data_IF_188726155269
#
_entry.id   IF_188726155269
#
_cell.length_a   1.000
_cell.length_b   1.000
_cell.length_c   1.000
_cell.angle_alpha   90.00
_cell.angle_beta   90.00
_cell.angle_gamma   90.00
#
_symmetry.space_group_name_H-M   'P 1'
#
loop_
_entity.id
_entity.type
_entity.pdbx_description
1 polymer ?
#
# COMPACT_ATOMS: atom_id res chain seq x y z
N UNK A 1 6.58 11.73 -14.73
CA UNK A 1 7.55 11.35 -14.49
C UNK A 1 6.80 10.36 -12.89
N UNK A 2 7.61 9.01 -13.21
CA UNK A 2 7.17 8.50 -12.22
C UNK A 2 8.56 8.17 -11.07
N UNK A 3 8.09 7.85 -9.29
CA UNK A 3 8.92 8.00 -8.83
C UNK A 3 10.75 7.38 -8.77
N UNK A 4 10.48 6.15 -9.28
CA UNK A 4 11.44 4.92 -9.37
C UNK A 4 12.03 5.34 -10.96
N UNK A 5 11.99 6.49 -11.64
CA UNK A 5 12.31 6.88 -12.57
C UNK A 5 13.74 7.85 -12.17
N UNK A 6 13.48 8.34 -11.62
CA UNK A 6 14.33 9.21 -10.69
C UNK A 6 15.65 9.25 -11.12
N UNK A 7 15.96 10.12 -11.86
CA UNK A 7 17.64 10.07 -11.95
C UNK A 7 17.95 9.54 -13.59
N UNK A 8 16.99 9.09 -14.20
CA UNK A 8 17.45 9.10 -15.67
C UNK A 8 17.51 10.41 -16.67
N UNK A 9 16.96 11.33 -16.21
CA UNK A 9 17.59 12.94 -16.36
C UNK A 9 18.46 13.27 -16.30
N UNK A 10 19.11 12.88 -14.93
CA UNK A 10 20.99 13.01 -14.41
C UNK A 10 21.70 12.51 -15.22
N UNK A 11 21.49 11.19 -15.24
CA UNK A 11 22.65 10.61 -15.79
C UNK A 11 22.59 10.00 -17.42
N UNK A 12 21.11 9.87 -17.70
CA UNK A 12 21.22 9.46 -18.88
C UNK A 12 21.13 7.94 -19.38
N UNK A 13 21.49 7.22 -18.23
CA UNK A 13 21.88 5.64 -18.42
C UNK A 13 20.67 4.89 -17.44
N UNK A 14 20.93 4.88 -16.44
CA UNK A 14 20.05 3.98 -15.11
C UNK A 14 19.19 4.76 -14.06
N UNK A 15 17.84 4.89 -13.66
CA UNK A 15 17.29 5.53 -12.53
C UNK A 15 18.18 5.16 -11.66
N UNK A 16 18.04 6.40 -10.63
CA UNK A 16 19.02 6.52 -9.66
C UNK A 16 18.00 6.05 -7.97
N UNK A 17 17.01 5.69 -8.10
CA UNK A 17 16.31 6.07 -7.12
C UNK A 17 16.63 4.54 -5.82
N UNK A 18 17.06 3.68 -6.28
CA UNK A 18 17.81 2.36 -5.24
C UNK A 18 18.62 3.54 -4.22
N UNK A 19 19.85 4.19 -5.25
CA UNK A 19 20.67 4.86 -4.36
C UNK A 19 20.39 5.82 -3.69
N UNK A 20 19.09 7.05 -4.11
CA UNK A 20 18.52 7.85 -3.07
C UNK A 20 17.43 7.49 -2.24
N UNK A 21 16.97 5.87 -2.45
CA UNK A 21 16.07 5.73 -0.88
C UNK A 21 17.36 5.72 0.41
N UNK A 22 18.10 4.91 -0.04
CA UNK A 22 20.13 4.41 0.94
C UNK A 22 19.84 5.94 1.29
N UNK A 23 20.02 6.77 0.35
CA UNK A 23 20.75 8.17 0.92
C UNK A 23 19.83 8.93 1.62
N UNK A 24 18.53 9.12 1.39
CA UNK A 24 17.51 9.53 2.33
C UNK A 24 17.45 8.52 3.66
N UNK A 25 17.53 7.51 3.43
CA UNK A 25 17.11 6.64 4.81
C UNK A 25 18.38 6.83 5.78
N UNK A 26 19.94 7.54 5.68
CA UNK A 26 20.96 7.89 6.22
C UNK A 26 20.88 9.23 6.56
N UNK A 27 19.90 10.03 6.12
CA UNK A 27 19.99 11.18 7.25
C UNK A 27 19.37 11.20 8.48
N UNK A 28 20.24 11.91 9.24
CA UNK A 28 19.94 12.04 10.85
C UNK A 28 18.61 12.22 11.11
N UNK A 29 18.15 11.63 11.93
CA UNK A 29 16.54 11.96 12.03
C UNK A 29 15.51 11.50 11.54
N UNK A 30 15.87 10.86 10.64
CA UNK A 30 14.28 10.15 9.41
C UNK A 30 14.21 9.01 10.19
N UNK A 31 13.20 8.73 10.66
CA UNK A 31 12.85 7.14 11.05
C UNK A 31 12.07 6.77 10.33
N UNK A 32 11.26 7.09 9.11
CA UNK A 32 10.57 6.52 8.32
C UNK A 32 10.62 7.00 7.11
N UNK A 33 10.45 6.55 6.02
CA UNK A 33 10.60 6.64 4.50
C UNK A 33 9.95 6.00 3.82
N UNK A 34 9.13 6.68 3.14
CA UNK A 34 7.64 5.63 2.70
C UNK A 34 8.10 6.57 0.96
N UNK A 35 7.45 5.82 -0.01
CA UNK A 35 7.56 6.49 -1.30
C UNK A 35 6.12 5.75 -1.93
N UNK A 36 5.32 7.20 -2.53
CA UNK A 36 3.90 7.04 -3.59
C UNK A 36 4.73 6.70 -5.06
N UNK A 37 3.82 6.16 -5.63
CA UNK A 37 3.47 6.49 -7.46
C UNK A 37 4.72 5.39 -7.97
N UNK A 38 5.15 4.53 -7.75
CA UNK A 38 5.92 3.94 -8.89
C UNK A 38 5.02 3.04 -9.50
N UNK A 39 6.31 2.97 -10.11
CA UNK A 39 5.14 2.33 -11.76
C UNK A 39 5.77 1.17 -11.69
N UNK A 40 5.02 -0.24 -11.91
CA UNK A 40 5.55 -1.22 -11.99
C UNK A 40 6.52 -2.07 -12.62
N UNK A 41 6.42 -1.42 -14.02
CA UNK A 41 7.82 -1.71 -15.03
C UNK A 41 9.24 -0.94 -14.71
N UNK A 42 9.42 -0.49 -13.45
CA UNK A 42 10.55 0.50 -13.04
C UNK A 42 10.54 0.14 -11.92
N UNK A 43 9.88 -1.14 -10.95
CA UNK A 43 10.14 -1.62 -10.05
C UNK A 43 11.42 -3.13 -10.15
N UNK A 44 12.74 -2.59 -9.64
CA UNK A 44 13.58 -2.90 -9.96
C UNK A 44 14.21 -3.85 -9.12
N UNK A 45 15.20 -4.59 -9.47
CA UNK A 45 16.38 -5.33 -8.21
C UNK A 45 16.72 -4.82 -7.13
N UNK A 46 17.65 -3.52 -7.99
CA UNK A 46 18.04 -2.90 -6.94
C UNK A 46 16.99 -1.96 -6.10
N UNK A 47 16.19 -1.61 -6.00
CA UNK A 47 14.92 -0.77 -5.49
C UNK A 47 14.76 -2.06 -4.41
N UNK A 48 14.30 -3.31 -4.76
CA UNK A 48 13.91 -3.89 -3.71
C UNK A 48 14.70 -4.13 -2.52
N UNK A 49 16.37 -4.36 -3.42
CA UNK A 49 17.06 -4.57 -2.65
C UNK A 49 16.99 -3.27 -1.49
N UNK A 50 17.28 -1.95 -1.95
CA UNK A 50 17.49 -0.59 -1.19
C UNK A 50 16.31 -0.81 0.05
N UNK A 51 14.66 -1.32 0.01
CA UNK A 51 13.90 -1.29 0.66
C UNK A 51 14.35 -1.95 1.76
N UNK A 52 14.80 -3.21 1.16
CA UNK A 52 14.90 -3.99 2.13
C UNK A 52 16.29 -3.44 3.21
N UNK A 53 17.02 -3.46 2.75
CA UNK A 53 18.63 -3.10 3.38
C UNK A 53 18.69 -1.67 3.96
N UNK A 54 17.80 -0.91 4.53
CA UNK A 54 17.60 0.35 4.69
C UNK A 54 16.42 0.60 5.57
N UNK A 55 17.18 0.37 7.23
CA UNK A 55 16.41 0.17 7.83
C UNK A 55 15.01 1.43 8.25
N UNK A 56 15.36 2.90 7.59
CA UNK A 56 14.53 4.01 7.35
C UNK A 56 13.00 3.57 6.70
N UNK A 57 13.47 2.51 5.54
CA UNK A 57 12.30 2.18 4.45
C UNK A 57 11.35 1.59 5.17
N UNK A 58 10.08 1.78 5.09
CA UNK A 58 9.53 0.76 5.61
C UNK A 58 8.57 0.13 4.88
N UNK A 59 8.45 -1.59 5.70
CA UNK A 59 8.18 -2.62 4.53
C UNK A 59 6.57 -2.25 3.96
N UNK A 60 6.34 -0.91 3.64
CA UNK A 60 4.98 -1.01 2.64
C UNK A 60 5.27 -0.49 1.45
N UNK A 61 4.72 -1.09 0.09
CA UNK A 61 4.39 -1.33 -1.34
C UNK A 61 3.57 -0.59 -1.94
N UNK A 62 3.27 0.76 -2.17
CA UNK A 62 2.50 0.74 -3.04
C UNK A 62 2.78 0.28 -4.70
N UNK A 63 2.23 -0.29 -5.29
CA UNK A 63 2.26 -1.13 -6.59
C UNK A 63 1.03 -0.92 -7.39
N UNK A 64 0.72 -0.04 -8.29
CA UNK A 64 -0.72 0.44 -8.85
C UNK A 64 -0.48 -0.65 -10.34
N UNK A 65 -1.40 -1.57 -9.64
CA UNK A 65 -2.16 -2.75 -11.02
C UNK A 65 -2.92 -2.08 -11.87
N UNK A 66 -3.71 -1.10 -11.58
CA UNK A 66 -4.62 -0.48 -12.69
C UNK A 66 -6.05 -1.78 -13.03
N UNK A 67 -5.43 -2.81 -13.71
CA UNK A 67 -6.31 -3.52 -14.68
C UNK A 67 -4.93 -4.93 -14.09
N UNK A 68 -6.43 -6.05 -14.46
CA UNK A 68 -5.60 -7.41 -14.39
C UNK A 68 -5.54 -7.65 -15.96
N UNK A 69 -6.56 -7.32 -16.86
CA UNK A 69 -6.81 -7.43 -18.08
C UNK A 69 -5.43 -7.22 -19.14
N UNK A 70 -4.68 -7.81 -19.84
CA UNK A 70 -3.85 -7.43 -20.63
C UNK A 70 -4.00 -6.59 -21.54
N UNK A 71 -5.48 -6.95 -21.71
CA UNK A 71 -5.74 -5.69 -23.17
C UNK A 71 -6.00 -4.44 -22.42
N UNK A 72 -6.71 -4.16 -21.65
CA UNK A 72 -6.92 -3.31 -21.10
C UNK A 72 -5.77 -2.56 -20.30
N UNK A 73 -4.85 -3.00 -19.92
CA UNK A 73 -3.44 -2.69 -19.15
C UNK A 73 -2.73 -2.21 -20.88
N UNK A 74 -2.95 -2.75 -21.69
CA UNK A 74 -2.46 -2.09 -23.40
C UNK A 74 -2.91 -1.35 -23.82
N UNK A 75 -4.46 -0.79 -23.46
CA UNK A 75 -4.92 0.09 -23.79
C UNK A 75 -4.71 1.23 -23.16
N UNK A 76 -4.49 0.93 -21.48
CA UNK A 76 -3.84 2.05 -20.73
C UNK A 76 -2.32 2.49 -20.68
N UNK A 77 -1.64 2.06 -21.67
CA UNK A 77 -0.46 2.02 -22.11
C UNK A 77 0.65 1.42 -21.16
N UNK A 78 0.11 0.82 -20.26
CA UNK A 78 1.10 0.52 -19.03
C UNK A 78 2.46 -0.03 -19.39
N UNK A 79 2.68 -0.83 -20.99
CA UNK A 79 3.92 -1.59 -20.62
C UNK A 79 4.51 -2.30 -19.65
N UNK A 80 3.41 -3.19 -19.36
CA UNK A 80 3.78 -4.52 -18.58
C UNK A 80 1.77 -5.07 -18.50
N UNK A 81 2.24 -6.95 -18.40
CA UNK A 81 1.42 -7.71 -18.21
C UNK A 81 0.84 -8.02 -16.47
N UNK A 82 -0.34 -8.87 -16.40
CA UNK A 82 -0.65 -9.26 -15.29
C UNK A 82 0.22 -10.20 -14.92
N UNK A 83 0.82 -10.62 -15.34
CA UNK A 83 1.98 -12.17 -14.87
C UNK A 83 2.96 -11.42 -15.29
N UNK A 84 3.51 -10.37 -15.83
CA UNK A 84 4.57 -9.57 -14.96
C UNK A 84 4.98 -8.86 -14.11
N UNK A 85 3.46 -8.39 -13.81
CA UNK A 85 2.97 -7.55 -12.34
C UNK A 85 3.07 -8.73 -11.18
N UNK A 86 2.46 -9.91 -11.18
CA UNK A 86 2.40 -10.67 -10.04
C UNK A 86 4.13 -11.37 -9.97
N UNK A 87 4.90 -11.69 -11.17
CA UNK A 87 6.49 -11.97 -10.61
C UNK A 87 7.30 -10.80 -9.87
N UNK A 88 6.61 -9.38 -10.30
CA UNK A 88 7.65 -8.33 -9.77
C UNK A 88 7.45 -8.46 -8.18
N UNK A 89 5.89 -8.54 -8.18
CA UNK A 89 4.64 -8.45 -6.71
C UNK A 89 5.91 -9.35 -5.98
N UNK A 90 5.61 -11.13 -6.76
CA UNK A 90 6.22 -12.08 -5.84
C UNK A 90 8.07 -11.65 -5.56
N UNK A 91 8.68 -11.46 -6.56
CA UNK A 91 9.92 -10.76 -6.13
C UNK A 91 10.16 -9.50 -5.15
N UNK A 92 9.43 -8.87 -5.08
CA UNK A 92 9.55 -7.93 -4.10
C UNK A 92 9.02 -8.79 -2.45
N UNK A 93 8.01 -9.61 -2.10
CA UNK A 93 7.78 -9.98 -1.06
C UNK A 93 8.76 -11.01 -0.49
N UNK A 94 9.60 -11.73 -1.56
CA UNK A 94 10.31 -12.48 -1.42
C UNK A 94 11.67 -11.83 -0.56
N UNK A 95 12.22 -10.86 -1.10
CA UNK A 95 13.47 -9.68 -0.70
C UNK A 95 12.97 -8.79 0.56
N UNK A 96 11.78 -8.09 0.57
CA UNK A 96 11.33 -7.38 1.46
C UNK A 96 10.41 -7.96 2.50
N UNK A 97 10.72 -8.97 3.62
CA UNK A 97 10.28 -9.71 4.74
C UNK A 97 9.04 -8.48 5.01
N UNK A 98 7.78 -9.37 5.59
CA UNK A 98 6.42 -9.11 6.19
C UNK A 98 6.31 -7.60 5.30
N UNK A 99 6.56 -8.03 3.65
CA UNK A 99 5.96 -6.79 2.97
C UNK A 99 4.83 -6.16 3.27
N UNK A 100 4.06 -5.05 3.36
CA UNK A 100 2.26 -4.88 3.13
C UNK A 100 2.51 -4.22 1.70
N UNK A 101 1.55 -4.56 1.21
CA UNK A 101 1.26 -4.32 -0.74
C UNK A 101 0.00 -3.77 -0.70
N UNK A 102 -0.11 -2.41 -0.80
CA UNK A 102 -1.44 -1.56 -1.67
C UNK A 102 -1.52 -0.96 -3.13
N UNK A 103 -2.67 -0.91 -3.84
CA UNK A 103 -2.61 -0.71 -5.52
C UNK A 103 -3.85 0.34 -6.00
N UNK A 104 -4.05 0.60 -7.20
CA UNK A 104 -4.63 1.32 -7.51
C UNK A 104 -5.36 0.58 -8.96
N UNK A 105 -6.65 0.31 -8.63
CA UNK A 105 -7.37 -0.39 -9.24
C UNK A 105 -8.46 0.63 -10.11
N UNK A 106 -8.50 0.59 -11.28
CA UNK A 106 -9.46 1.40 -12.35
C UNK A 106 -10.78 0.20 -12.86
N UNK A 107 -11.94 0.59 -12.61
CA UNK A 107 -12.81 -0.68 -13.32
C UNK A 107 -13.56 0.32 -14.07
N UNK A 108 -14.34 -0.19 -14.93
CA UNK A 108 -15.23 0.57 -15.90
C UNK A 108 -14.22 1.55 -16.84
N UNK A 109 -12.99 1.04 -17.57
CA UNK A 109 -12.08 1.58 -18.19
C UNK A 109 -12.83 1.53 -19.99
N UNK A 110 -12.52 2.36 -20.55
CA UNK A 110 -13.17 2.44 -21.81
C UNK A 110 -13.02 1.29 -22.74
N UNK A 111 -14.01 0.34 -22.71
CA UNK A 111 -14.43 -0.45 -24.05
C UNK A 111 -13.87 -2.19 -22.98
N UNK A 112 -13.94 -1.82 -21.53
CA UNK A 112 -13.72 -3.37 -20.62
C UNK A 112 -14.78 -4.33 -20.41
N UNK A 113 -14.67 -5.36 -20.92
CA UNK A 113 -15.61 -6.57 -20.82
C UNK A 113 -16.02 -7.33 -19.84
N UNK A 114 -16.51 -7.96 -19.40
CA UNK A 114 -16.69 -8.98 -18.14
C UNK A 114 -15.12 -9.79 -18.06
N UNK A 115 -15.23 -10.83 -18.92
CA UNK A 115 -14.16 -10.90 -19.08
C UNK A 115 -12.65 -10.76 -18.57
N UNK A 116 -12.45 -9.59 -18.97
CA UNK A 116 -11.24 -8.69 -18.66
C UNK A 116 -11.60 -7.93 -17.21
N UNK A 117 -12.69 -7.89 -16.63
CA UNK A 117 -12.85 -7.75 -15.33
C UNK A 117 -12.67 -8.91 -14.58
N UNK A 118 -12.96 -10.23 -14.92
CA UNK A 118 -12.91 -11.52 -14.32
C UNK A 118 -11.17 -11.75 -14.25
N UNK A 119 -10.25 -11.27 -15.05
CA UNK A 119 -9.00 -11.21 -15.25
C UNK A 119 -8.46 -10.52 -14.06
N UNK A 120 -9.27 -9.05 -13.68
CA UNK A 120 -9.00 -8.08 -12.73
C UNK A 120 -8.99 -8.81 -11.55
N UNK A 121 -10.51 -9.40 -11.29
CA UNK A 121 -10.75 -10.00 -10.35
C UNK A 121 -9.80 -11.27 -10.26
N UNK A 122 -9.36 -12.24 -10.71
CA UNK A 122 -8.42 -13.43 -10.63
C UNK A 122 -6.96 -12.77 -10.44
N UNK A 123 -6.66 -11.71 -10.68
CA UNK A 123 -5.54 -10.92 -10.59
C UNK A 123 -5.19 -10.48 -8.94
N UNK A 124 -6.15 -9.73 -8.16
CA UNK A 124 -6.05 -9.18 -7.28
C UNK A 124 -6.33 -9.96 -6.42
N UNK A 125 -6.95 -11.82 -6.41
CA UNK A 125 -7.52 -12.07 -5.59
C UNK A 125 -6.28 -12.84 -5.19
N UNK A 126 -4.86 -13.10 -6.39
CA UNK A 126 -3.90 -13.98 -5.97
C UNK A 126 -2.53 -12.80 -5.64
N UNK A 127 -2.89 -11.79 -6.00
CA UNK A 127 -1.55 -10.67 -5.43
C UNK A 127 -2.26 -10.58 -4.15
N UNK A 128 -3.39 -10.61 -3.31
CA UNK A 128 -3.46 -11.00 -2.00
C UNK A 128 -3.37 -9.25 -0.96
N UNK A 129 -3.74 -8.12 -1.40
CA UNK A 129 -3.42 -7.01 -1.41
C UNK A 129 -4.00 -6.42 0.17
N UNK A 130 -2.69 -5.72 1.19
CA UNK A 130 -3.34 -5.39 2.29
C UNK A 130 -4.36 -4.06 2.23
N UNK A 131 -4.66 -3.28 1.09
CA UNK A 131 -5.29 -2.54 0.96
C UNK A 131 -5.14 -2.17 -0.74
N UNK A 132 -6.37 -1.79 -1.13
CA UNK A 132 -6.76 -1.15 -2.94
C UNK A 132 -7.17 -0.06 -2.69
N UNK A 133 -7.15 1.15 -3.32
CA UNK A 133 -7.59 2.40 -4.00
C UNK A 133 -8.48 2.44 -5.21
N UNK A 134 -9.71 2.12 -5.17
CA UNK A 134 -10.33 1.36 -6.62
C UNK A 134 -11.09 2.40 -6.73
N UNK A 135 -10.91 3.22 -7.93
CA UNK A 135 -11.73 4.26 -8.93
C UNK A 135 -12.71 3.73 -9.63
N UNK A 136 -13.72 4.22 -10.03
CA UNK A 136 -14.57 4.23 -11.11
C UNK A 136 -14.34 5.28 -11.92
N UNK A 137 -13.64 4.45 -13.27
CA UNK A 137 -13.51 5.39 -14.54
C UNK A 137 -13.61 6.76 -14.84
N UNK A 138 -13.51 8.00 -14.64
CA UNK A 138 -13.53 9.26 -14.62
C UNK A 138 -13.05 9.96 -16.13
N UNK A 139 -13.68 10.21 -17.18
CA UNK A 139 -12.85 11.19 -18.73
C UNK A 139 -12.29 12.32 -18.17
N UNK A 140 -11.28 11.93 -17.99
CA UNK A 140 -10.45 13.54 -17.92
C UNK A 140 -10.08 14.16 -19.41
N UNK A 141 -10.05 15.41 -19.69
CA UNK A 141 -10.33 16.62 -20.45
C UNK A 141 -8.80 15.94 -20.89
N UNK A 142 -8.50 16.00 -22.70
CA UNK A 142 -6.99 15.79 -23.31
C UNK A 142 -6.43 14.18 -23.10
N UNK A 143 -6.91 13.55 -22.55
CA UNK A 143 -6.73 12.32 -22.90
C UNK A 143 -7.75 10.93 -23.76
N UNK A 144 -6.58 10.33 -24.43
CA UNK A 144 -7.22 9.11 -25.09
C UNK A 144 -7.96 8.56 -24.83
N UNK A 145 -8.46 8.35 -23.62
CA UNK A 145 -9.68 7.68 -22.85
C UNK A 145 -10.87 8.45 -22.48
N UNK A 146 -10.55 9.64 -23.01
CA UNK A 146 -11.97 10.39 -22.71
C UNK A 146 -12.62 10.66 -24.08
N UNK A 147 -11.84 10.64 -24.80
CA UNK A 147 -12.20 10.39 -27.15
C UNK A 147 -13.00 9.14 -27.02
N UNK A 148 -13.05 8.00 -26.32
CA UNK A 148 -13.29 6.71 -26.19
C UNK A 148 -14.94 6.83 -25.81
N UNK A 149 -15.73 7.60 -26.21
CA UNK A 149 -17.01 8.05 -25.25
C UNK A 149 -17.96 6.61 -26.12
N UNK A 150 -17.84 6.25 -27.15
CA UNK A 150 -18.68 5.46 -27.70
C UNK A 150 -18.28 3.96 -26.69
N UNK A 151 -17.62 4.20 -26.36
CA UNK A 151 -16.80 2.97 -25.57
C UNK A 151 -17.52 2.64 -24.14
N UNK A 152 -17.74 3.84 -23.52
CA UNK A 152 -18.05 4.04 -21.99
C UNK A 152 -18.58 2.65 -21.48
N UNK A 153 -18.41 1.66 -20.54
CA UNK A 153 -18.84 1.01 -20.13
C UNK A 153 -20.09 1.72 -18.82
N UNK A 154 -21.30 1.10 -19.46
CA UNK A 154 -22.62 1.58 -18.12
C UNK A 154 -22.30 1.94 -16.70
N UNK A 155 -23.28 2.75 -16.16
CA UNK A 155 -22.49 3.02 -15.05
C UNK A 155 -23.18 2.12 -13.83
N UNK A 156 -24.36 1.00 -14.72
CA UNK A 156 -24.75 -0.04 -13.72
C UNK A 156 -23.99 -1.24 -13.45
N UNK A 157 -23.19 -1.57 -14.30
CA UNK A 157 -22.06 -2.53 -14.47
C UNK A 157 -21.38 -2.34 -13.94
N UNK A 158 -20.85 -0.67 -14.27
CA UNK A 158 -19.41 -0.23 -13.15
C UNK A 158 -19.50 -0.60 -11.82
N UNK A 159 -20.78 -0.28 -11.39
CA UNK A 159 -21.19 -0.34 -9.85
C UNK A 159 -21.18 -1.29 -9.46
N UNK A 160 -21.64 -2.46 -10.31
CA UNK A 160 -21.95 -4.26 -9.93
C UNK A 160 -20.85 -4.47 -10.03
N UNK A 161 -19.59 -4.17 -10.93
CA UNK A 161 -18.19 -4.60 -10.81
C UNK A 161 -17.37 -3.99 -9.98
N UNK A 162 -17.70 -2.55 -9.51
CA UNK A 162 -16.73 -2.25 -8.24
C UNK A 162 -17.48 -2.89 -6.55
N UNK A 163 -18.19 -3.24 -6.37
CA UNK A 163 -18.64 -4.15 -5.44
C UNK A 163 -18.28 -5.45 -5.54
N UNK A 164 -18.09 -6.19 -6.68
CA UNK A 164 -17.34 -7.28 -6.32
C UNK A 164 -15.79 -7.27 -6.49
N UNK A 165 -15.32 -6.47 -6.82
CA UNK A 165 -13.87 -6.14 -6.66
C UNK A 165 -13.60 -5.99 -5.45
N UNK A 166 -14.64 -4.83 -4.45
CA UNK A 166 -14.54 -4.30 -3.04
C UNK A 166 -14.65 -5.92 -2.23
N UNK A 167 -15.54 -6.49 -2.17
CA UNK A 167 -15.51 -8.13 -1.64
C UNK A 167 -14.18 -8.93 -1.77
N UNK A 168 -13.29 -8.64 -2.96
CA UNK A 168 -11.70 -9.57 -3.15
C UNK A 168 -11.20 -8.60 -2.78
N UNK A 169 -11.24 -7.44 -2.49
CA UNK A 169 -9.82 -6.88 -2.00
C UNK A 169 -10.15 -6.94 -0.21
N UNK A 170 -11.14 -6.48 0.27
CA UNK A 170 -11.59 -6.22 1.91
C UNK A 170 -11.24 -7.69 2.52
N UNK A 171 -11.65 -9.25 1.24
CA UNK A 171 -11.36 -10.29 1.73
C UNK A 171 -9.57 -10.69 2.34
N UNK A 172 -8.91 -10.10 0.81
CA UNK A 172 -7.53 -10.17 1.18
C UNK A 172 -7.05 -9.37 2.45
N UNK A 173 -7.46 -8.02 2.38
CA UNK A 173 -6.79 -7.08 3.29
C UNK A 173 -6.91 -8.27 4.91
N UNK A 174 -8.52 -8.21 5.12
CA UNK A 174 -8.52 -8.82 6.30
C UNK A 174 -8.30 -9.97 6.75
N UNK A 175 -7.78 -10.89 5.89
CA UNK A 175 -6.71 -11.58 6.28
C UNK A 175 -5.09 -11.27 6.20
N UNK A 176 -4.96 -10.44 5.84
CA UNK A 176 -3.64 -9.63 6.17
C UNK A 176 -3.28 -9.21 7.39
N UNK A 177 -4.62 -8.43 7.70
CA UNK A 177 -5.06 -7.49 9.01
C UNK A 177 -4.77 -8.82 9.91
N UNK A 178 -5.64 -9.96 9.74
CA UNK A 178 -5.98 -11.32 10.73
C UNK A 178 -4.38 -11.68 11.12
N UNK A 179 -3.68 -11.84 10.66
CA UNK A 179 -2.40 -12.10 10.71
C UNK A 179 -1.37 -10.83 11.18
N UNK A 180 -1.64 -10.25 11.80
CA UNK A 180 -1.51 -8.81 12.75
C UNK A 180 -1.67 -9.47 14.35
N UNK A 181 -2.66 -9.78 14.55
CA UNK A 181 -3.24 -10.20 15.64
C UNK A 181 -2.37 -11.07 16.50
N UNK A 182 -2.12 -10.41 17.61
CA UNK A 182 -1.35 -10.93 18.41
C UNK A 182 0.26 -10.30 18.62
N UNK A 183 0.24 -9.31 17.21
CA UNK A 183 1.54 -8.87 17.44
C UNK A 183 1.77 -7.35 17.99
N UNK A 184 2.49 -7.08 18.47
CA UNK A 184 3.54 -5.90 18.89
C UNK A 184 3.80 -4.91 17.89
N UNK A 185 3.17 -3.85 17.64
CA UNK A 185 3.70 -3.03 16.43
C UNK A 185 4.42 -1.64 16.97
N UNK A 186 4.97 -0.85 16.03
CA UNK A 186 5.46 0.33 16.08
C UNK A 186 4.12 1.45 15.12
N UNK A 187 3.93 1.98 16.16
CA UNK A 187 2.78 3.07 15.58
C UNK A 187 2.98 4.28 15.48
N UNK A 188 3.58 4.96 14.71
CA UNK A 188 3.26 6.78 14.51
C UNK A 188 1.81 7.54 15.05
N UNK A 189 1.77 8.16 16.19
CA UNK A 189 0.36 8.64 16.34
C UNK A 189 0.32 9.89 15.39
N UNK A 190 -1.01 9.44 15.04
CA UNK A 190 -1.48 10.96 13.93
C UNK A 190 -2.54 11.92 15.10
N UNK A 191 -3.47 11.35 15.90
CA UNK A 191 -4.15 12.20 16.51
C UNK A 191 -4.99 11.25 17.30
N UNK A 192 -6.21 12.10 17.82
CA UNK A 192 -7.66 11.42 17.79
C UNK A 192 -8.25 10.90 16.61
N UNK A 193 -9.21 9.76 16.34
CA UNK A 193 -9.60 9.79 14.87
C UNK A 193 -10.73 10.47 14.63
N UNK A 194 -10.81 10.30 13.58
CA UNK A 194 -11.81 11.45 12.75
C UNK A 194 -13.30 10.90 12.99
N UNK A 195 -13.64 10.03 13.08
CA UNK A 195 -14.56 8.97 13.45
C UNK A 195 -15.39 9.34 14.54
N UNK A 196 -14.43 8.71 15.99
CA UNK A 196 -14.63 9.00 17.02
C UNK A 196 -13.02 9.82 17.66
N UNK A 197 -13.47 10.97 18.42
CA UNK A 197 -12.64 11.35 18.77
C UNK A 197 -11.82 10.89 20.14
N UNK A 198 -12.95 9.97 20.95
CA UNK A 198 -12.51 9.24 22.42
C UNK A 198 -10.73 8.20 21.95
N UNK A 199 -10.61 7.83 20.36
CA UNK A 199 -9.72 6.48 20.00
C UNK A 199 -8.55 7.58 19.21
N UNK A 200 -7.07 6.69 20.22
CA UNK A 200 -6.39 7.72 18.88
C UNK A 200 -6.03 6.82 18.16
N UNK A 201 -5.64 6.99 16.86
CA UNK A 201 -5.22 6.56 15.48
C UNK A 201 -4.08 7.16 15.24
N UNK A 202 -2.86 6.50 14.68
CA UNK A 202 -2.11 5.81 13.93
C UNK A 202 -1.45 5.31 12.97
N UNK A 203 -0.43 5.00 12.59
CA UNK A 203 0.13 3.90 11.51
C UNK A 203 1.23 3.35 11.99
N UNK A 204 1.21 2.02 11.49
CA UNK A 204 2.31 0.78 11.64
C UNK A 204 3.49 1.14 10.43
N UNK A 205 4.54 0.59 10.48
CA UNK A 205 5.33 0.42 9.70
C UNK A 205 4.94 0.00 8.03
N UNK A 206 4.00 -0.88 8.13
CA UNK A 206 3.30 -1.27 7.19
C UNK A 206 2.23 -0.43 6.21
N UNK A 207 2.06 0.76 7.00
CA UNK A 207 1.07 1.60 6.47
C UNK A 207 -0.46 1.36 7.14
N UNK A 208 -0.59 0.38 7.57
CA UNK A 208 -2.04 -0.27 8.40
C UNK A 208 -2.29 1.05 9.42
N UNK A 209 -3.54 1.26 9.41
CA UNK A 209 -4.23 2.29 10.40
C UNK A 209 -4.52 1.59 11.80
N UNK A 210 -3.95 2.06 12.89
CA UNK A 210 -4.57 1.02 14.17
C UNK A 210 -5.22 2.05 14.86
N UNK A 211 -6.38 2.24 15.56
CA UNK A 211 -6.87 2.58 16.35
C UNK A 211 -6.82 2.29 17.96
N UNK A 212 -6.58 2.27 18.83
CA UNK A 212 -6.10 2.45 20.14
C UNK A 212 -6.74 3.12 21.25
N UNK A 213 -7.03 2.77 22.42
CA UNK A 213 -7.65 4.05 23.44
C UNK A 213 -6.15 4.87 23.82
N UNK A 214 -6.48 6.19 24.34
CA UNK A 214 -5.28 7.17 24.56
C UNK A 214 -4.10 6.45 25.73
N UNK A 215 -5.28 5.91 26.44
CA UNK A 215 -4.37 4.86 28.23
C UNK A 215 -4.90 6.56 28.91
N UNK A 216 -4.14 6.77 29.77
CA UNK A 216 -4.24 7.46 31.02
C UNK A 216 -3.07 8.83 30.63
N UNK A 217 -3.79 9.80 31.02
CA UNK A 217 -3.53 11.43 30.82
C UNK A 217 -3.58 12.11 29.59
N UNK A 218 -4.72 10.95 28.86
CA UNK A 218 -4.66 11.95 27.18
C UNK A 218 -4.22 11.05 26.36
N UNK A 219 -2.98 10.42 26.60
CA UNK A 219 -2.58 9.56 25.62
C UNK A 219 -1.41 10.01 25.50
N UNK A 220 -1.04 9.35 23.99
CA UNK A 220 0.67 9.75 23.50
C UNK A 220 0.63 10.87 22.36
N UNK A 221 1.29 12.33 22.32
CA UNK A 221 1.32 13.25 21.51
C UNK A 221 1.04 12.29 20.24
N UNK A 222 0.54 13.47 19.20
CA UNK A 222 1.10 13.27 18.13
C UNK A 222 2.26 13.74 17.48
N UNK A 223 3.05 12.49 16.47
CA UNK A 223 4.23 12.61 16.19
C UNK A 223 4.80 11.37 16.69
N UNK A 224 4.40 10.71 17.80
CA UNK A 224 5.07 10.03 19.09
C UNK A 224 5.51 8.71 18.06
N UNK A 225 6.02 7.65 18.28
CA UNK A 225 6.30 6.28 18.35
C UNK A 225 5.88 5.39 19.60
N UNK A 226 4.74 4.81 19.78
CA UNK A 226 4.41 3.93 20.42
C UNK A 226 4.21 2.44 20.15
N UNK A 227 4.64 1.33 20.87
CA UNK A 227 4.13 -0.22 20.96
C UNK A 227 3.00 -0.08 20.82
N UNK A 228 2.05 -0.97 19.84
CA UNK A 228 0.75 -1.16 20.25
C UNK A 228 0.71 -3.16 19.99
N UNK A 229 -0.25 -3.79 20.92
CA UNK A 229 -0.42 -4.58 21.05
C UNK A 229 -1.77 -4.86 19.75
N UNK A 230 -1.79 -5.67 19.17
CA UNK A 230 -2.94 -5.88 18.01
C UNK A 230 -3.67 -7.19 18.47
N UNK A 231 -4.92 -6.19 18.84
CA UNK A 231 -6.08 -7.12 19.65
C UNK A 231 -7.47 -7.60 18.14
N UNK A 232 -6.89 -6.51 17.25
CA UNK A 232 -8.28 -6.88 16.67
C UNK A 232 -7.92 -6.45 14.86
N UNK A 233 -8.80 -7.12 14.22
CA UNK A 233 -8.54 -6.13 13.13
C UNK A 233 -9.88 -6.42 12.11
N UNK A 234 -9.93 -5.49 11.30
CA UNK A 234 -10.73 -5.32 10.46
C UNK A 234 -10.79 -4.81 9.01
N UNK A 235 -11.17 -4.98 7.89
CA UNK A 235 -10.52 -4.79 6.20
C UNK A 235 -9.65 -3.57 6.22
N UNK A 236 -10.11 -2.51 6.68
CA UNK A 236 -9.48 -0.97 6.62
C UNK A 236 -8.65 -0.74 7.83
N UNK A 237 -8.43 -1.28 9.21
CA UNK A 237 -7.59 -1.07 10.16
C UNK A 237 -7.87 -2.37 10.86
N UNK A 238 -6.93 -1.88 11.94
CA UNK A 238 -6.24 -2.72 13.13
C UNK A 238 -6.44 -2.11 14.36
N UNK A 239 -7.23 -2.68 15.44
CA UNK A 239 -7.12 -2.58 16.69
C UNK A 239 -6.27 -2.84 17.61
N UNK A 240 -6.10 -1.86 18.67
CA UNK A 240 -5.22 -2.41 19.74
C UNK A 240 -5.32 -1.72 21.21
N UNK A 241 -4.16 -1.78 22.05
CA UNK A 241 -3.52 -1.80 22.95
C UNK A 241 -2.34 -0.85 23.33
N UNK A 242 -2.40 -0.05 23.90
CA UNK A 242 -1.18 0.67 24.11
C UNK A 242 -0.43 -0.38 24.98
N UNK A 243 1.11 -0.59 24.72
CA UNK A 243 1.94 -1.56 25.43
C UNK A 243 2.35 -0.78 26.16
N UNK A 244 1.79 -0.66 27.94
CA UNK A 244 2.56 -0.26 28.95
C UNK A 244 3.57 -0.92 28.99
N UNK A 245 4.58 -0.19 29.73
CA UNK A 245 6.02 -0.30 29.93
C UNK A 245 6.09 -1.55 30.61
N UNK A 246 6.41 -2.93 30.12
CA UNK A 246 7.49 -3.78 30.87
C UNK A 246 8.35 -2.56 31.41
N UNK A 247 8.58 -2.58 32.45
CA UNK A 247 9.43 -1.88 33.34
C UNK A 247 10.82 -2.85 33.11
N UNK A 248 11.44 -2.31 32.71
CA UNK A 248 12.70 -3.07 32.99
C UNK A 248 12.69 -3.69 34.49
N UNK A 249 12.76 -5.19 34.39
CA UNK A 249 13.26 -5.46 36.17
C UNK A 249 14.23 -4.74 36.71
N UNK A 250 14.34 -4.45 37.56
CA UNK A 250 15.30 -3.66 38.33
C UNK A 250 16.81 -4.40 38.32
N UNK A 251 17.70 -3.97 38.10
CA UNK A 251 18.79 -4.64 38.10
C UNK A 251 18.95 -4.03 40.02
N UNK A 252 18.66 -4.66 40.86
CA UNK A 252 18.83 -5.25 41.83
C UNK A 252 20.51 -4.92 42.09
N UNK A 253 20.66 -3.99 42.62
CA UNK A 253 22.09 -4.04 43.15
C UNK A 253 22.65 -5.17 44.46
N UNK A 254 23.71 -5.75 44.00
CA UNK A 254 24.39 -6.80 44.98
C UNK A 254 25.96 -6.47 44.39
#
# INVERSE_FOLDING_TARGET
QNVNSYGRDLTRRRPLFAELLRAVGSVDGIRRVRYTSPHPKDLRPETMAAMAETAAVCEHLHLPLQSGSNRVLASMRRGYTAERYLERLAAARARVPDLAVTTDVIVGFPGETEDDFAETLAVTAEAAYDSAYTFIFSPRPGTRAAEMADRFVDREVVAERFERLRVVVERSALARHRARVGRVEEVLVEGPSKRDPAVRTGRTRQNKLVHFPPGPEGGPPVGAYVEVDVTGAAPHHLIGELVTARLPAAVGHA
#
